data_IF_198753035580
#
_entry.id   IF_198753035580
#
_cell.length_a   1.000
_cell.length_b   1.000
_cell.length_c   1.000
_cell.angle_alpha   90.00
_cell.angle_beta   90.00
_cell.angle_gamma   90.00
#
_symmetry.space_group_name_H-M   'P 1'
#
loop_
_entity.id
_entity.type
_entity.pdbx_description
1 polymer ?
#
# COMPACT_ATOMS: atom_id res chain seq x y z
N UNK A 1 54.05 24.78 -30.65
CA UNK A 1 53.23 25.07 -29.51
C UNK A 1 51.63 24.34 -29.64
N UNK A 2 51.92 23.19 -28.87
CA UNK A 2 50.97 22.39 -28.27
C UNK A 2 49.71 22.29 -27.32
N UNK A 3 48.19 22.29 -27.71
CA UNK A 3 47.31 22.72 -26.57
C UNK A 3 47.18 22.06 -25.51
N UNK A 4 47.53 22.36 -24.41
CA UNK A 4 47.00 21.60 -23.27
C UNK A 4 45.84 21.63 -22.51
N UNK A 5 44.76 22.11 -23.38
CA UNK A 5 43.20 22.33 -22.93
C UNK A 5 42.21 21.75 -23.05
N UNK A 6 42.87 20.53 -24.26
CA UNK A 6 41.74 19.36 -24.31
C UNK A 6 41.42 18.28 -23.12
N UNK A 7 42.70 17.93 -22.47
CA UNK A 7 42.45 17.41 -21.12
C UNK A 7 41.97 17.42 -20.33
N UNK A 8 41.19 18.53 -19.73
CA UNK A 8 40.91 19.53 -18.18
C UNK A 8 39.26 19.20 -18.63
N UNK A 9 38.44 19.32 -19.94
CA UNK A 9 37.54 19.27 -20.10
C UNK A 9 37.29 17.81 -20.17
N UNK A 10 38.03 17.00 -20.65
CA UNK A 10 37.08 15.59 -20.60
C UNK A 10 37.35 14.89 -19.24
N UNK A 11 37.84 15.44 -18.48
CA UNK A 11 38.33 15.26 -17.03
C UNK A 11 36.77 15.95 -16.10
N UNK A 12 36.74 16.73 -16.73
CA UNK A 12 35.43 17.41 -15.82
C UNK A 12 34.17 16.73 -16.57
N UNK A 13 33.79 16.59 -17.86
CA UNK A 13 32.90 15.87 -18.21
C UNK A 13 32.67 14.46 -17.65
N UNK A 14 33.94 13.46 -17.54
CA UNK A 14 33.53 12.17 -16.68
C UNK A 14 33.82 12.04 -15.28
N UNK A 15 34.10 13.18 -14.78
CA UNK A 15 33.67 13.41 -13.49
C UNK A 15 32.18 13.98 -13.13
N UNK A 16 31.58 14.52 -13.98
CA UNK A 16 30.16 14.91 -13.90
C UNK A 16 29.35 13.67 -14.54
N UNK A 17 30.07 13.03 -15.27
CA UNK A 17 29.26 11.44 -15.91
C UNK A 17 29.53 10.57 -13.95
N UNK A 18 30.40 10.68 -13.67
CA UNK A 18 30.47 9.44 -12.45
C UNK A 18 29.47 10.06 -11.75
N UNK A 19 29.16 11.39 -11.17
CA UNK A 19 28.43 11.91 -9.89
C UNK A 19 27.16 11.52 -10.50
N UNK A 20 26.60 11.64 -11.75
CA UNK A 20 25.22 11.47 -12.37
C UNK A 20 25.32 9.52 -12.19
N UNK A 21 26.17 8.44 -12.44
CA UNK A 21 26.22 7.69 -12.70
C UNK A 21 26.21 6.68 -11.17
N UNK A 22 25.94 7.35 -9.97
CA UNK A 22 25.89 6.82 -8.67
C UNK A 22 24.06 6.61 -8.61
N UNK A 23 23.80 5.98 -9.34
CA UNK A 23 21.91 5.50 -8.88
C UNK A 23 22.77 3.71 -8.37
N UNK A 24 22.92 3.21 -7.60
CA UNK A 24 23.17 2.10 -7.27
C UNK A 24 22.35 0.90 -8.16
N UNK A 25 22.53 0.14 -8.98
CA UNK A 25 22.00 -1.20 -9.36
C UNK A 25 21.37 -2.22 -8.51
N UNK A 26 19.48 -0.94 -8.71
CA UNK A 26 18.57 -1.89 -8.77
C UNK A 26 18.04 -3.09 -7.18
N UNK A 27 18.48 -3.21 -6.40
CA UNK A 27 17.90 -3.97 -4.93
C UNK A 27 16.58 -3.16 -4.80
N UNK A 28 15.48 -4.40 -5.26
CA UNK A 28 14.25 -3.96 -4.65
C UNK A 28 14.14 -3.35 -3.17
N UNK A 29 13.46 -2.19 -3.10
CA UNK A 29 13.43 -1.32 -1.92
C UNK A 29 12.80 -2.54 -0.68
N UNK A 30 13.18 -2.73 0.65
CA UNK A 30 12.36 -3.41 1.72
C UNK A 30 11.62 -3.44 1.37
N UNK A 31 10.75 -2.38 1.44
CA UNK A 31 9.33 -2.43 1.13
C UNK A 31 8.58 -2.96 -0.39
N UNK A 32 9.59 -3.05 -1.57
CA UNK A 32 8.92 -3.44 -2.42
C UNK A 32 8.81 -5.47 -2.11
N UNK A 33 10.39 -5.94 -1.83
CA UNK A 33 10.28 -6.85 -1.02
C UNK A 33 9.69 -7.55 -0.36
N UNK A 34 8.62 -6.88 0.57
CA UNK A 34 7.63 -7.09 1.67
C UNK A 34 6.25 -7.51 0.61
N UNK A 35 5.92 -6.40 -0.03
CA UNK A 35 5.11 -6.21 -1.23
C UNK A 35 4.81 -7.65 -1.60
N UNK A 36 5.73 -7.91 -2.67
CA UNK A 36 5.85 -8.90 -3.64
C UNK A 36 5.89 -10.17 -2.56
N UNK A 37 6.28 -10.44 -1.10
CA UNK A 37 5.74 -11.14 -0.38
C UNK A 37 4.66 -11.47 -0.43
N UNK A 38 3.62 -10.48 0.17
CA UNK A 38 2.14 -10.01 -0.18
C UNK A 38 2.25 -10.99 -0.93
N UNK A 39 1.95 -10.78 -2.08
CA UNK A 39 1.49 -10.83 -3.25
C UNK A 39 1.66 -12.76 -3.24
N UNK A 40 2.74 -12.94 -3.47
CA UNK A 40 3.04 -14.13 -3.31
C UNK A 40 2.08 -15.04 -2.47
N UNK A 41 1.79 -14.95 -1.38
CA UNK A 41 0.81 -14.76 -0.08
C UNK A 41 1.75 -15.56 0.82
N UNK A 42 3.56 -15.44 0.87
CA UNK A 42 4.33 -14.92 1.87
C UNK A 42 4.36 -14.39 2.57
N UNK A 43 3.15 -14.45 3.70
CA UNK A 43 2.98 -13.37 4.79
C UNK A 43 3.89 -13.29 5.78
N UNK A 44 4.40 -14.51 6.32
CA UNK A 44 5.04 -14.42 7.56
C UNK A 44 6.82 -13.63 7.29
N UNK A 45 6.94 -14.22 5.86
CA UNK A 45 8.04 -13.38 5.34
C UNK A 45 7.77 -12.03 5.25
N UNK A 46 6.94 -11.48 4.99
CA UNK A 46 6.83 -9.94 4.62
C UNK A 46 6.76 -9.36 6.04
N UNK A 47 5.94 -9.69 6.82
CA UNK A 47 6.30 -9.62 8.39
C UNK A 47 7.88 -9.35 8.47
N UNK A 48 8.52 -10.14 8.80
CA UNK A 48 9.59 -10.73 8.94
C UNK A 48 11.09 -9.29 8.53
N UNK A 49 10.70 -9.09 7.25
CA UNK A 49 10.95 -8.00 6.60
C UNK A 49 10.60 -6.49 6.87
N UNK A 50 9.33 -6.09 6.98
CA UNK A 50 8.66 -5.27 8.16
C UNK A 50 9.16 -5.08 9.42
N UNK A 51 9.04 -5.85 10.03
CA UNK A 51 9.73 -5.91 11.65
C UNK A 51 11.08 -5.24 11.49
N UNK A 52 12.19 -5.61 10.73
CA UNK A 52 13.58 -5.18 10.89
C UNK A 52 13.49 -3.62 9.76
N UNK A 53 12.56 -3.29 9.50
CA UNK A 53 12.73 -2.64 8.51
C UNK A 53 11.95 -0.93 9.50
N UNK A 54 13.02 0.25 9.34
CA UNK A 54 12.25 1.63 9.69
C UNK A 54 12.20 2.51 8.55
N UNK A 55 10.78 2.51 8.21
CA UNK A 55 10.25 3.28 6.98
C UNK A 55 10.44 4.49 7.58
N UNK A 56 11.08 5.87 6.31
CA UNK A 56 11.03 7.03 6.61
C UNK A 56 9.59 7.76 6.51
N UNK A 57 9.52 8.93 7.08
CA UNK A 57 8.25 9.45 6.94
C UNK A 57 7.23 9.81 5.80
N UNK A 58 7.89 9.77 4.59
CA UNK A 58 7.27 9.87 2.91
C UNK A 58 6.74 8.10 2.60
N UNK A 59 7.73 6.91 3.48
CA UNK A 59 7.36 5.84 3.23
C UNK A 59 6.26 5.02 3.97
N UNK A 60 5.86 5.84 5.16
CA UNK A 60 5.34 5.63 6.11
C UNK A 60 3.43 4.59 5.70
N UNK A 61 3.36 5.69 4.65
CA UNK A 61 2.12 5.03 4.45
C UNK A 61 1.76 3.58 3.67
N UNK A 62 2.89 3.81 2.71
CA UNK A 62 3.11 2.36 2.19
C UNK A 62 3.59 1.26 3.04
N UNK A 63 4.28 1.53 4.15
CA UNK A 63 4.39 0.73 5.07
C UNK A 63 3.17 -0.18 6.04
N UNK A 64 2.69 1.19 5.92
CA UNK A 64 1.69 0.70 6.90
C UNK A 64 0.35 -0.25 5.90
N UNK A 65 0.67 0.19 5.01
CA UNK A 65 -0.49 -1.06 3.85
C UNK A 65 -0.11 -2.11 3.54
N UNK A 66 1.46 -2.22 3.09
CA UNK A 66 1.44 -3.82 2.72
C UNK A 66 2.10 -4.27 4.66
N UNK A 67 2.28 -4.20 5.45
CA UNK A 67 1.52 -4.22 6.84
C UNK A 67 0.49 -5.44 6.96
N UNK A 68 -0.42 -4.79 6.98
CA UNK A 68 -2.00 -4.38 7.03
C UNK A 68 -2.59 -5.60 6.15
N UNK A 69 -1.95 -5.29 4.82
CA UNK A 69 -2.53 -6.66 3.87
C UNK A 69 -1.28 -8.22 4.68
N UNK A 70 -0.40 -7.93 5.11
CA UNK A 70 0.10 -9.27 5.23
C UNK A 70 -0.74 -10.20 6.18
N UNK A 71 -1.29 -9.21 7.31
CA UNK A 71 -1.72 -9.54 8.74
C UNK A 71 -3.12 -10.30 7.94
N UNK A 72 -3.99 -9.19 7.26
CA UNK A 72 -4.87 -9.60 6.58
C UNK A 72 -5.15 -11.10 6.36
N UNK A 73 -4.04 -11.60 5.67
CA UNK A 73 -3.19 -13.07 4.51
C UNK A 73 -3.69 -13.93 6.03
N UNK A 74 -3.17 -13.61 7.11
CA UNK A 74 -2.97 -14.05 8.27
C UNK A 74 -3.94 -14.02 9.02
N UNK A 75 -4.87 -13.60 8.59
CA UNK A 75 -6.68 -13.80 9.07
C UNK A 75 -6.54 -13.18 10.68
N UNK A 76 -5.36 -12.11 11.49
CA UNK A 76 -4.89 -11.22 11.92
C UNK A 76 -5.85 -10.26 11.72
N UNK A 77 -6.94 -10.02 11.95
CA UNK A 77 -8.26 -8.98 11.08
C UNK A 77 -8.02 -7.76 11.80
N UNK A 78 -7.95 -7.81 13.63
CA UNK A 78 -7.86 -6.31 13.92
C UNK A 78 -6.97 -5.81 13.84
N UNK A 79 -5.39 -5.72 13.65
CA UNK A 79 -4.31 -5.87 13.47
C UNK A 79 -4.37 -5.22 12.10
N UNK A 80 -4.72 -5.78 11.13
CA UNK A 80 -4.95 -5.74 10.01
C UNK A 80 -5.75 -4.00 9.69
N UNK A 81 -7.10 -3.67 10.09
CA UNK A 81 -7.31 -2.99 9.97
C UNK A 81 -6.96 -1.56 10.60
N UNK A 82 -6.44 -1.82 11.94
CA UNK A 82 -5.73 -0.50 12.38
C UNK A 82 -4.23 -0.47 11.58
N UNK A 83 -3.61 -1.01 10.97
CA UNK A 83 -2.46 -1.08 10.07
C UNK A 83 -3.20 -0.01 8.90
N UNK A 84 -4.14 -0.66 8.26
CA UNK A 84 -5.06 -0.18 7.07
C UNK A 84 -5.78 1.14 7.55
N UNK A 85 -6.14 1.64 8.45
CA UNK A 85 -6.49 2.98 8.95
C UNK A 85 -5.26 3.72 8.69
N UNK A 86 -4.30 3.46 9.21
CA UNK A 86 -3.08 4.40 9.24
C UNK A 86 -2.38 4.72 8.02
N UNK A 87 -2.41 3.71 7.02
CA UNK A 87 -2.00 3.80 5.64
C UNK A 87 -2.92 5.03 5.41
N UNK A 88 -4.44 4.56 5.21
CA UNK A 88 -5.45 5.42 4.21
C UNK A 88 -4.68 7.17 4.96
N UNK A 89 -5.00 7.47 6.58
CA UNK A 89 -4.24 8.41 7.11
C UNK A 89 -3.46 9.36 6.65
N UNK A 90 -2.58 8.29 7.09
CA UNK A 90 -0.89 9.21 6.61
C UNK A 90 -0.67 9.26 4.95
N UNK A 91 -1.07 8.26 4.22
CA UNK A 91 -0.94 9.08 2.83
C UNK A 91 -1.83 9.93 2.07
N UNK A 92 -0.41 10.60 1.40
CA UNK A 92 -0.90 11.92 0.75
C UNK A 92 -1.58 11.13 -0.93
N UNK A 93 -1.16 10.15 -1.25
CA UNK A 93 -1.63 9.78 -2.77
C UNK A 93 -2.78 9.04 -2.19
N UNK A 94 -3.52 9.43 -3.46
CA UNK A 94 -5.37 9.28 -3.46
C UNK A 94 -5.47 7.41 -4.23
N UNK A 95 -4.36 6.77 -4.76
CA UNK A 95 -4.45 5.39 -5.12
C UNK A 95 -3.93 5.08 -3.82
N UNK A 96 -3.72 5.46 -3.11
CA UNK A 96 -3.02 4.07 -1.94
C UNK A 96 -4.04 4.55 -1.11
N UNK A 97 -4.49 5.34 -1.01
CA UNK A 97 -5.23 5.80 -0.06
C UNK A 97 -7.05 5.33 -0.42
N UNK A 98 -7.22 4.87 -1.83
CA UNK A 98 -8.59 4.10 -2.09
C UNK A 98 -8.74 2.89 -2.10
N UNK A 99 -7.11 2.14 -2.29
CA UNK A 99 -6.67 0.75 -1.80
C UNK A 99 -6.79 0.36 -0.14
N UNK A 100 -5.80 0.92 0.29
CA UNK A 100 -5.95 1.47 2.02
C UNK A 100 -7.77 0.97 2.27
N UNK A 101 -8.33 1.75 1.94
CA UNK A 101 -9.54 1.91 2.27
C UNK A 101 -10.13 0.48 2.10
N UNK A 102 -10.23 0.35 0.71
CA UNK A 102 -10.90 -1.09 -0.07
C UNK A 102 -10.62 -1.83 1.02
N UNK A 103 -9.01 -2.48 1.31
CA UNK A 103 -8.33 -3.46 1.86
C UNK A 103 -9.10 -3.76 3.24
N UNK A 104 -9.17 -2.49 3.79
CA UNK A 104 -9.50 -2.38 5.58
C UNK A 104 -11.32 -2.87 5.34
N UNK A 105 -12.21 -2.36 4.38
CA UNK A 105 -13.28 -2.83 4.44
C UNK A 105 -13.24 -4.28 4.14
N UNK A 106 -12.41 -5.02 3.27
CA UNK A 106 -12.44 -6.28 3.31
C UNK A 106 -12.30 -7.09 4.37
N UNK A 107 -10.50 -6.46 5.46
CA UNK A 107 -10.56 -7.10 6.90
C UNK A 107 -11.69 -7.05 7.78
N UNK A 108 -12.71 -5.84 7.74
CA UNK A 108 -13.42 -5.61 8.48
C UNK A 108 -14.93 -6.88 7.86
N UNK A 109 -14.90 -7.32 7.12
CA UNK A 109 -15.77 -8.22 6.02
C UNK A 109 -15.61 -9.41 6.55
N UNK A 110 -14.01 -9.88 6.71
CA UNK A 110 -13.15 -11.27 6.84
C UNK A 110 -13.56 -11.47 8.14
N UNK A 111 -13.87 -10.54 9.49
CA UNK A 111 -13.04 -10.31 10.38
C UNK A 111 -14.20 -10.42 11.28
N UNK A 112 -15.54 -10.23 10.36
CA UNK A 112 -16.89 -10.40 11.17
C UNK A 112 -17.74 -9.18 11.77
N UNK A 113 -16.90 -8.08 11.73
CA UNK A 113 -17.23 -6.84 11.54
C UNK A 113 -18.07 -6.01 10.95
N UNK A 114 -19.62 -6.75 10.83
CA UNK A 114 -19.88 -6.51 9.33
C UNK A 114 -21.14 -5.01 8.94
N UNK A 115 -21.04 -3.99 10.60
CA UNK A 115 -21.37 -3.22 10.62
C UNK A 115 -20.61 -2.21 10.27
N UNK A 116 -19.29 -2.21 10.49
CA UNK A 116 -17.80 -1.22 9.88
C UNK A 116 -17.44 -1.43 8.54
N UNK A 117 -17.71 -2.69 8.31
CA UNK A 117 -17.59 -3.23 7.13
C UNK A 117 -18.58 -2.26 5.73
N UNK A 118 -19.71 -2.61 5.83
CA UNK A 118 -20.93 -1.98 5.46
C UNK A 118 -20.57 -0.16 5.54
N UNK A 119 -20.37 0.36 6.78
CA UNK A 119 -19.69 1.56 6.77
C UNK A 119 -18.65 2.56 5.57
N UNK A 120 -17.60 1.19 5.77
CA UNK A 120 -16.26 0.98 5.16
C UNK A 120 -16.66 1.38 3.63
N UNK A 121 -17.25 0.41 3.27
CA UNK A 121 -17.96 0.30 1.93
C UNK A 121 -18.58 1.27 1.39
N UNK A 122 -19.42 1.25 1.79
CA UNK A 122 -20.41 2.86 1.75
C UNK A 122 -19.50 4.10 1.24
N UNK A 123 -18.81 4.36 2.50
CA UNK A 123 -17.14 5.43 2.08
C UNK A 123 -16.52 5.14 0.72
N UNK A 124 -16.14 4.03 0.81
CA UNK A 124 -15.63 3.97 -0.97
C UNK A 124 -16.02 4.31 -1.87
N UNK A 125 -17.47 3.88 -2.18
CA UNK A 125 -18.09 3.83 -3.15
C UNK A 125 -18.53 5.46 -3.24
N UNK A 126 -18.54 6.57 -1.95
CA UNK A 126 -18.91 7.34 -2.47
C UNK A 126 -17.86 8.37 -2.33
N UNK A 127 -16.40 7.99 -2.35
CA UNK A 127 -14.83 8.47 -2.18
C UNK A 127 -14.29 8.50 -3.64
N UNK A 128 -14.93 7.32 -4.27
CA UNK A 128 -14.85 6.71 -5.49
C UNK A 128 -15.27 6.22 -6.94
N UNK A 129 -16.13 6.71 -6.80
CA UNK A 129 -17.14 6.46 -7.82
C UNK A 129 -16.80 5.94 -9.25
N UNK A 130 -15.69 5.82 -9.55
CA UNK A 130 -15.01 5.64 -10.66
C UNK A 130 -13.52 4.48 -10.34
N UNK A 131 -13.51 3.96 -8.97
CA UNK A 131 -12.45 3.06 -9.06
C UNK A 131 -13.08 1.79 -10.12
N UNK A 132 -12.14 0.93 -10.72
CA UNK A 132 -12.07 -0.30 -10.84
C UNK A 132 -12.55 -1.79 -10.26
N UNK A 133 -12.20 -1.37 -8.76
CA UNK A 133 -13.32 -2.16 -7.69
C UNK A 133 -14.60 -1.72 -7.06
N UNK A 134 -14.84 -0.81 -7.84
CA UNK A 134 -16.19 -0.62 -7.38
C UNK A 134 -17.45 -1.41 -7.37
N UNK A 135 -17.49 -2.01 -8.28
CA UNK A 135 -18.79 -3.30 -8.53
C UNK A 135 -18.03 -4.42 -7.23
N UNK A 136 -16.78 -4.55 -7.16
CA UNK A 136 -16.70 -5.19 -5.90
C UNK A 136 -17.13 -4.82 -4.53
N UNK A 137 -16.64 -3.35 -4.37
CA UNK A 137 -17.52 -2.70 -3.33
C UNK A 137 -19.03 -2.55 -3.14
N UNK A 138 -19.57 -2.43 -4.04
CA UNK A 138 -20.83 -2.88 -4.09
C UNK A 138 -21.44 -4.33 -3.36
N UNK A 139 -20.48 -5.18 -3.94
CA UNK A 139 -21.09 -6.83 -3.67
C UNK A 139 -20.94 -6.95 -1.79
N UNK A 140 -19.79 -6.27 -1.84
CA UNK A 140 -19.72 -6.46 -0.33
C UNK A 140 -19.87 -5.84 0.87
N UNK A 141 -20.61 -4.40 0.02
CA UNK A 141 -21.22 -3.72 0.80
C UNK A 141 -22.58 -4.32 1.14
N UNK A 142 -23.30 -4.80 -0.07
CA UNK A 142 -24.49 -5.48 0.39
C UNK A 142 -24.99 -7.00 1.47
N UNK A 143 -23.27 -7.56 1.00
CA UNK A 143 -22.94 -8.95 1.69
C UNK A 143 -23.21 -7.66 3.49
N UNK A 144 -22.21 -7.48 3.41
CA UNK A 144 -22.05 -6.94 4.95
C UNK A 144 -23.75 -6.14 5.54
N UNK A 145 -23.95 -5.00 4.62
CA UNK A 145 -25.71 -5.23 5.42
C UNK A 145 -26.61 -6.52 5.84
N UNK A 146 -26.62 -7.32 5.00
CA UNK A 146 -26.93 -8.89 5.18
C UNK A 146 -26.57 -9.95 6.64
N UNK A 147 -25.46 -9.30 6.40
CA UNK A 147 -24.54 -10.04 7.37
C UNK A 147 -24.74 -9.20 8.88
N UNK A 148 -24.84 -8.11 8.82
CA UNK A 148 -25.51 -6.97 9.86
C UNK A 148 -26.67 -6.98 10.49
N UNK A 149 -27.56 -8.00 9.89
CA UNK A 149 -29.19 -8.04 10.47
C UNK A 149 -30.00 -6.59 9.70
N UNK A 150 -29.44 -5.75 9.05
CA UNK A 150 -29.69 -4.50 8.73
C UNK A 150 -30.02 -4.99 7.29
N UNK A 151 -31.27 -5.76 7.02
CA UNK A 151 -32.03 -6.17 5.89
C UNK A 151 -32.62 -4.93 4.97
N UNK A 152 -33.26 -4.01 5.73
CA UNK A 152 -33.65 -2.74 5.07
C UNK A 152 -32.75 -1.77 4.29
N UNK A 153 -31.66 -1.68 4.51
CA UNK A 153 -30.60 -0.73 3.91
C UNK A 153 -29.85 -1.46 2.56
N UNK A 154 -30.32 -2.70 2.29
CA UNK A 154 -29.76 -3.39 1.62
C UNK A 154 -30.13 -3.69 -0.08
N UNK A 155 -32.06 -2.90 -0.18
CA UNK A 155 -32.74 -3.04 -1.21
C UNK A 155 -32.50 -1.74 -1.73
#
# INVERSE_FOLDING_TARGET
MKYPFRNVIVIWVLLLYVMVASVPRAAMSPLARAQRAVENRLFYKALNILETYKAEPDELALFYYIKGRALSGLKRYSEAIEFLNRAFITSRDQELKKEALFERGRAYLKGGFYYEASSNFGLYIRLYPEAENLQNAYIYFAQSLLMSGRYQEAL
#
